data_IF_659791866466
#
_entry.id   IF_659791866466
#
_cell.length_a   1.000
_cell.length_b   1.000
_cell.length_c   1.000
_cell.angle_alpha   90.00
_cell.angle_beta   90.00
_cell.angle_gamma   90.00
#
_symmetry.space_group_name_H-M   'P 1'
#
loop_
_entity.id
_entity.type
_entity.pdbx_description
1 polymer ?
#
# COMPACT_ATOMS: atom_id res chain seq x y z
N UNK A 1 3.78 15.20 9.40
CA UNK A 1 3.60 15.95 7.99
C UNK A 1 4.53 15.23 7.29
N UNK A 2 4.97 14.74 7.56
CA UNK A 2 6.37 14.11 6.63
C UNK A 2 5.44 13.08 5.38
N UNK A 3 5.39 12.93 3.97
CA UNK A 3 5.04 11.56 3.17
C UNK A 3 4.96 10.18 4.07
N UNK A 4 4.69 9.64 3.38
CA UNK A 4 4.99 7.95 4.26
C UNK A 4 5.96 7.56 2.70
N UNK A 5 7.04 6.94 4.11
CA UNK A 5 8.17 6.05 3.38
C UNK A 5 7.08 5.31 1.91
N UNK A 6 7.71 4.29 1.04
CA UNK A 6 7.19 3.57 0.29
C UNK A 6 7.12 2.32 1.14
N UNK A 7 6.05 1.82 1.35
CA UNK A 7 6.23 0.15 2.16
C UNK A 7 6.54 -0.88 1.02
N UNK A 8 7.18 -1.45 1.24
CA UNK A 8 8.00 -2.93 0.57
C UNK A 8 7.20 -4.66 0.99
N UNK A 9 7.30 -5.17 0.36
CA UNK A 9 6.49 -6.66 0.59
C UNK A 9 6.99 -7.09 1.51
N UNK A 10 8.32 -6.46 2.45
CA UNK A 10 8.49 -7.34 3.53
C UNK A 10 8.86 -6.05 5.14
N UNK A 11 8.35 -6.05 6.10
CA UNK A 11 8.53 -5.14 6.85
C UNK A 11 9.58 -5.73 7.99
N UNK A 12 9.64 -6.72 7.69
CA UNK A 12 11.14 -7.44 8.86
C UNK A 12 12.49 -6.86 8.40
N UNK A 13 12.68 -6.25 7.93
CA UNK A 13 14.32 -6.33 7.29
C UNK A 13 14.75 -4.86 8.02
N UNK A 14 15.73 -4.69 8.22
CA UNK A 14 16.63 -3.79 9.43
C UNK A 14 16.25 -1.94 8.30
N UNK A 15 16.13 -2.58 6.90
CA UNK A 15 16.24 -1.04 5.72
C UNK A 15 14.87 -0.88 5.50
N UNK A 16 14.02 -2.15 6.09
CA UNK A 16 12.35 -1.80 5.69
C UNK A 16 11.17 -1.76 6.78
N UNK A 17 12.06 -1.77 7.77
CA UNK A 17 10.86 -1.65 9.13
C UNK A 17 10.55 -0.26 9.30
N UNK A 18 9.32 -0.16 8.66
CA UNK A 18 8.91 1.20 9.51
C UNK A 18 8.16 1.47 10.40
N UNK A 19 8.31 2.29 11.47
CA UNK A 19 7.50 2.83 12.38
C UNK A 19 6.16 2.95 12.99
N UNK A 20 5.19 2.60 13.41
CA UNK A 20 4.14 4.13 13.52
C UNK A 20 4.76 5.21 14.02
N UNK A 21 4.36 6.53 14.02
CA UNK A 21 5.30 7.58 14.29
C UNK A 21 4.85 7.49 15.67
N UNK A 22 3.24 7.31 16.76
CA UNK A 22 3.28 7.27 17.81
C UNK A 22 3.51 6.00 18.67
N UNK A 23 3.55 4.54 18.56
CA UNK A 23 3.26 3.54 18.93
C UNK A 23 4.66 2.80 18.65
N UNK A 24 5.40 2.01 19.97
CA UNK A 24 6.11 0.86 19.45
C UNK A 24 5.98 0.01 18.73
N UNK A 25 5.67 0.57 17.32
CA UNK A 25 5.12 -1.06 16.58
C UNK A 25 5.68 -0.55 15.35
N UNK A 26 6.25 -1.84 14.59
CA UNK A 26 6.20 -1.26 13.21
C UNK A 26 4.16 -0.94 12.63
N UNK A 27 4.85 -0.41 11.37
CA UNK A 27 3.18 -0.95 10.88
C UNK A 27 2.04 -1.79 10.48
N UNK A 28 0.74 -1.45 10.31
CA UNK A 28 0.01 -2.41 10.39
C UNK A 28 0.01 -3.26 8.98
N UNK A 29 -0.91 -4.14 8.57
CA UNK A 29 -1.49 -4.50 7.57
C UNK A 29 -2.31 -3.10 7.00
N UNK A 30 -3.03 -2.74 7.82
CA UNK A 30 -4.11 -2.15 7.16
C UNK A 30 -3.35 -0.43 7.42
N UNK A 31 -2.39 0.19 7.58
CA UNK A 31 -1.75 1.09 7.49
C UNK A 31 -0.90 0.61 6.43
N UNK A 32 -0.93 -0.23 6.28
CA UNK A 32 -0.08 -0.39 4.40
C UNK A 32 -0.97 -0.23 3.33
N UNK A 33 -2.13 -0.60 3.72
CA UNK A 33 -3.55 -0.27 2.81
C UNK A 33 -3.58 0.86 2.47
N UNK A 34 -3.62 1.56 3.68
CA UNK A 34 -4.46 2.81 3.28
C UNK A 34 -2.80 3.66 3.31
N UNK A 35 -1.97 3.37 3.09
CA UNK A 35 -0.83 4.06 2.33
C UNK A 35 -0.49 4.09 0.70
N UNK A 36 -1.11 2.22 1.01
CA UNK A 36 -1.20 2.21 -1.10
C UNK A 36 -2.88 3.29 -1.37
N UNK A 37 -3.18 3.70 -0.68
CA UNK A 37 -4.83 3.83 -1.58
C UNK A 37 -5.81 2.76 -1.39
N UNK A 38 -5.51 1.87 -0.81
CA UNK A 38 -6.89 0.60 -0.68
C UNK A 38 -8.13 1.44 0.24
N UNK A 39 -9.21 0.82 -0.48
CA UNK A 39 -10.24 0.90 0.58
C UNK A 39 -10.22 0.62 1.61
N UNK A 40 -10.76 1.25 2.75
CA UNK A 40 -10.99 0.75 4.49
C UNK A 40 -11.51 -0.85 4.39
N UNK A 41 -12.49 -0.94 3.60
CA UNK A 41 -13.64 -2.21 3.33
C UNK A 41 -12.67 -3.22 2.67
N UNK A 42 -11.22 -2.95 1.94
CA UNK A 42 -11.01 -3.85 1.14
C UNK A 42 -10.65 -5.30 1.86
N UNK A 43 -10.95 -6.55 1.28
CA UNK A 43 -10.23 -7.24 1.79
C UNK A 43 -8.98 -8.20 1.00
N UNK A 44 -7.97 -8.22 2.09
CA UNK A 44 -6.70 -8.81 1.75
C UNK A 44 -6.90 -10.13 2.23
N UNK A 45 -6.89 -11.43 1.59
CA UNK A 45 -7.11 -12.74 2.59
C UNK A 45 -5.16 -13.28 2.88
N UNK A 46 -5.35 -14.38 3.14
CA UNK A 46 -3.83 -15.21 3.82
C UNK A 46 -3.64 -14.61 5.12
N UNK A 47 -2.52 -14.94 5.41
CA UNK A 47 -1.53 -14.43 6.90
C UNK A 47 -0.51 -13.49 6.49
N UNK A 48 -0.74 -12.79 7.68
CA UNK A 48 0.12 -11.30 7.60
C UNK A 48 1.34 -11.35 6.80
N UNK A 49 2.05 -12.23 6.58
CA UNK A 49 3.10 -11.78 5.92
C UNK A 49 3.05 -11.83 4.37
N UNK A 50 1.58 -12.74 3.87
CA UNK A 50 1.29 -12.77 2.22
C UNK A 50 0.46 -11.67 2.35
N UNK A 51 -0.19 -11.06 3.31
CA UNK A 51 -1.09 -9.38 2.97
C UNK A 51 0.22 -8.63 2.85
N UNK A 52 1.11 -8.36 3.58
CA UNK A 52 2.41 -7.39 3.71
C UNK A 52 2.86 -7.22 2.17
N UNK A 53 2.97 -8.88 1.51
CA UNK A 53 3.51 -9.05 0.26
C UNK A 53 2.82 -8.33 -1.08
N UNK A 54 1.69 -8.83 -0.95
CA UNK A 54 0.10 -8.34 -1.90
C UNK A 54 0.31 -6.70 -2.25
N UNK A 55 0.00 -6.35 -0.55
CA UNK A 55 -0.01 -4.45 -0.63
C UNK A 55 1.46 -3.71 -1.47
N UNK A 56 2.40 -4.56 -0.86
CA UNK A 56 4.01 -4.04 -0.93
C UNK A 56 4.44 -3.98 -2.24
N UNK A 57 3.60 -4.93 -2.79
CA UNK A 57 3.61 -4.93 -4.04
C UNK A 57 2.97 -4.36 -5.15
N UNK A 58 1.83 -4.30 -4.90
CA UNK A 58 0.47 -3.56 -5.48
C UNK A 58 0.57 -2.34 -6.06
N UNK A 59 0.58 -1.53 -7.18
CA UNK A 59 0.38 -0.41 -8.04
C UNK A 59 -0.47 0.47 -6.82
N UNK A 60 -0.47 1.68 -6.23
CA UNK A 60 -0.99 2.87 -5.71
C UNK A 60 -2.11 2.59 -6.29
N UNK A 61 -3.56 2.79 -5.16
CA UNK A 61 -5.08 2.44 -6.50
C UNK A 61 -5.12 3.67 -6.95
N UNK A 62 -4.85 5.36 -6.70
CA UNK A 62 -4.96 6.66 -6.92
C UNK A 62 -3.89 6.90 -8.31
N UNK A 63 -2.79 5.56 -8.28
CA UNK A 63 -2.08 6.35 -9.74
C UNK A 63 -2.55 5.63 -10.75
N UNK A 64 -3.03 4.17 -10.17
CA UNK A 64 -3.50 2.83 -11.21
C UNK A 64 -4.64 3.62 -12.15
N UNK A 65 -6.31 4.40 -10.92
CA UNK A 65 -6.63 5.03 -11.63
C UNK A 65 -6.62 6.29 -12.74
N UNK A 66 -5.80 7.17 -12.41
CA UNK A 66 -5.31 8.31 -12.87
C UNK A 66 -4.72 7.52 -14.44
N UNK A 67 -3.89 6.62 -14.24
CA UNK A 67 -3.80 5.85 -15.92
C UNK A 67 -4.84 4.74 -16.30
N UNK A 68 -5.48 4.57 -16.18
CA UNK A 68 -6.50 4.09 -16.94
C UNK A 68 -7.85 5.10 -17.32
N UNK A 69 -7.88 6.39 -16.17
CA UNK A 69 -8.65 7.36 -17.00
C UNK A 69 -8.13 7.90 -18.27
N UNK A 70 -7.09 7.83 -18.35
CA UNK A 70 -5.89 9.06 -19.32
C UNK A 70 -6.12 7.64 -20.54
N UNK A 71 -6.04 6.30 -20.14
CA UNK A 71 -6.05 5.70 -21.49
C UNK A 71 -8.00 5.23 -22.01
N UNK A 72 -8.83 5.58 -20.95
CA UNK A 72 -10.14 5.41 -21.63
C UNK A 72 -10.19 6.76 -22.59
N UNK A 73 -9.49 7.75 -21.76
CA UNK A 73 -9.87 9.09 -22.72
C UNK A 73 -9.34 8.76 -24.10
N UNK A 74 -7.97 8.32 -24.33
CA UNK A 74 -7.25 7.48 -25.31
C UNK A 74 -8.15 7.32 -26.79
N UNK A 75 -8.48 6.12 -25.76
CA UNK A 75 -9.40 5.12 -26.71
C UNK A 75 -11.11 5.49 -26.99
N UNK A 76 -11.27 6.53 -26.71
CA UNK A 76 -12.47 6.98 -26.44
C UNK A 76 -13.39 5.91 -26.12
N UNK A 77 -13.32 5.44 -25.01
CA UNK A 77 -14.50 4.55 -24.08
C UNK A 77 -14.84 5.51 -22.70
#
# INVERSE_FOLDING_TARGET
>A
DDPSPTVVESPVHKATMFFHPEAHRPLSVEEYKRIQGFPDDWEIFGKNHTKYKLIGSAVPVHLSYAIAKKVSELLGV
#
